data_IF_033121119330
#
_entry.id   IF_033121119330
#
_cell.length_a   1.000
_cell.length_b   1.000
_cell.length_c   1.000
_cell.angle_alpha   90.00
_cell.angle_beta   90.00
_cell.angle_gamma   90.00
#
_symmetry.space_group_name_H-M   'P 1'
#
loop_
_entity.id
_entity.type
_entity.pdbx_description
1 polymer ?
#
# COMPACT_ATOMS: atom_id res chain seq x y z
N UNK A 1 -39.12 -6.41 -1.72
CA UNK A 1 -38.15 -6.00 -1.49
C UNK A 1 -37.93 -4.85 -0.87
N UNK A 2 -37.59 -4.18 0.35
CA UNK A 2 -38.07 -3.26 1.03
C UNK A 2 -36.83 -1.90 0.78
N UNK A 3 -37.13 -0.56 0.71
CA UNK A 3 -35.85 0.13 0.83
C UNK A 3 -35.99 0.86 2.22
N UNK A 4 -35.02 0.95 2.77
CA UNK A 4 -34.54 1.44 4.33
C UNK A 4 -34.78 3.07 4.18
N UNK A 5 -35.73 3.76 4.62
CA UNK A 5 -35.43 5.39 4.38
C UNK A 5 -34.32 6.30 4.66
N UNK A 6 -33.38 5.37 5.96
CA UNK A 6 -32.74 6.16 6.65
C UNK A 6 -31.02 5.58 6.24
N UNK A 7 -31.10 4.12 5.83
CA UNK A 7 -29.85 4.10 4.95
C UNK A 7 -29.57 3.49 3.49
N UNK A 8 -30.79 3.91 2.75
CA UNK A 8 -30.96 3.40 1.55
C UNK A 8 -30.61 1.82 1.13
N UNK A 9 -30.52 1.04 2.33
CA UNK A 9 -29.83 -0.18 2.27
C UNK A 9 -31.24 -1.10 1.59
N UNK A 10 -31.43 -2.18 1.37
CA UNK A 10 -32.54 -3.00 0.86
C UNK A 10 -32.90 -4.02 1.88
N UNK A 11 -33.68 -4.37 2.18
CA UNK A 11 -33.93 -5.06 3.59
C UNK A 11 -35.46 -6.23 2.73
N UNK A 12 -35.10 -7.63 3.41
CA UNK A 12 -36.53 -8.23 3.43
C UNK A 12 -37.75 -8.24 4.75
N UNK A 13 -37.16 -7.49 6.13
CA UNK A 13 -37.67 -7.79 7.50
C UNK A 13 -37.65 -6.13 8.03
N UNK A 14 -38.85 -5.31 8.40
CA UNK A 14 -38.27 -4.38 9.15
C UNK A 14 -40.13 -3.46 8.97
N UNK A 15 -40.17 -2.49 9.66
CA UNK A 15 -41.34 -1.92 9.70
C UNK A 15 -41.88 -0.94 8.96
N UNK A 16 -42.91 -0.89 8.68
CA UNK A 16 -43.51 0.74 8.34
C UNK A 16 -43.95 1.38 9.09
N UNK A 17 -43.33 2.74 9.03
CA UNK A 17 -44.11 3.27 9.46
C UNK A 17 -45.43 4.06 9.83
N UNK A 18 -46.37 3.92 10.71
CA UNK A 18 -48.03 3.87 10.60
C UNK A 18 -48.06 5.69 10.27
N UNK A 19 -47.32 6.48 10.47
CA UNK A 19 -47.47 7.95 9.98
C UNK A 19 -47.14 8.04 8.38
N UNK A 20 -46.14 7.80 8.56
CA UNK A 20 -45.50 8.63 7.06
C UNK A 20 -45.31 7.00 5.75
N UNK A 21 -45.60 5.87 6.20
CA UNK A 21 -45.81 4.66 5.40
C UNK A 21 -44.36 4.39 4.83
N UNK A 22 -43.17 4.98 5.60
CA UNK A 22 -41.42 4.74 5.20
C UNK A 22 -41.35 3.28 5.80
N UNK A 23 -40.32 2.30 5.43
CA UNK A 23 -39.51 1.67 5.78
C UNK A 23 -38.12 1.77 6.38
N UNK A 24 -38.39 1.40 7.66
CA UNK A 24 -36.77 1.13 8.61
C UNK A 24 -36.88 0.06 9.19
N UNK A 25 -35.44 -0.15 9.32
CA UNK A 25 -34.65 -1.49 10.07
C UNK A 25 -34.50 -0.98 11.22
N UNK A 26 -33.89 0.22 11.61
CA UNK A 26 -32.91 0.59 12.92
C UNK A 26 -33.36 -0.26 14.36
N UNK A 27 -35.19 0.05 14.86
CA UNK A 27 -35.39 -0.14 16.02
C UNK A 27 -36.61 -1.33 16.33
N UNK A 28 -36.93 -1.84 15.31
CA UNK A 28 -38.19 -2.61 14.92
C UNK A 28 -38.08 -3.90 15.84
N UNK A 29 -36.82 -4.74 15.67
CA UNK A 29 -36.82 -5.78 15.91
C UNK A 29 -36.81 -6.17 17.88
N UNK A 30 -36.22 -5.11 18.44
CA UNK A 30 -36.95 -4.79 19.99
C UNK A 30 -38.18 -4.75 20.08
N UNK A 31 -38.96 -4.58 19.38
CA UNK A 31 -40.47 -4.09 19.76
C UNK A 31 -41.62 -5.85 19.98
N UNK A 32 -42.21 -5.88 21.16
CA UNK A 32 -43.01 -7.07 21.07
C UNK A 32 -44.53 -6.56 20.24
N UNK A 33 -45.00 -8.04 19.91
CA UNK A 33 -45.84 -7.50 18.56
C UNK A 33 -47.00 -6.88 18.53
N UNK A 34 -47.39 -6.08 19.52
CA UNK A 34 -48.46 -5.18 20.04
C UNK A 34 -47.86 -3.94 19.43
N UNK A 35 -46.57 -3.35 19.88
CA UNK A 35 -46.13 -2.15 19.59
C UNK A 35 -45.16 -2.21 18.25
N UNK A 36 -45.62 -2.95 17.41
CA UNK A 36 -45.44 -3.27 16.20
C UNK A 36 -46.25 -2.70 15.22
N UNK A 37 -47.62 -3.34 15.87
CA UNK A 37 -48.85 -1.96 14.85
C UNK A 37 -48.58 -0.60 14.66
N UNK A 38 -48.43 -0.54 15.52
CA UNK A 38 -48.58 1.13 16.01
C UNK A 38 -46.97 2.03 15.88
N UNK A 39 -46.12 1.00 15.31
CA UNK A 39 -44.56 1.68 15.43
C UNK A 39 -44.32 2.97 14.54
N UNK A 40 -43.72 4.38 15.46
CA UNK A 40 -43.09 5.09 14.41
C UNK A 40 -41.91 5.50 14.46
N UNK A 41 -41.32 5.83 13.21
CA UNK A 41 -39.71 5.92 12.63
C UNK A 41 -39.85 7.36 13.47
N UNK A 42 -38.15 7.42 13.57
CA UNK A 42 -37.57 8.38 14.49
C UNK A 42 -38.28 10.21 13.77
N UNK A 43 -38.18 10.63 12.84
CA UNK A 43 -38.88 11.70 12.29
C UNK A 43 -40.16 11.88 12.85
N UNK A 44 -41.02 10.86 11.91
CA UNK A 44 -42.64 10.89 12.87
C UNK A 44 -42.67 11.37 14.66
N UNK A 45 -41.93 10.69 14.88
CA UNK A 45 -41.94 10.53 16.70
C UNK A 45 -41.46 11.91 17.33
N UNK A 46 -40.43 12.69 17.00
CA UNK A 46 -39.91 13.83 17.00
C UNK A 46 -41.15 15.27 16.70
N UNK A 47 -41.54 14.80 15.44
CA UNK A 47 -42.68 16.00 14.83
C UNK A 47 -44.29 15.21 16.20
N UNK A 48 -44.27 14.35 16.90
CA UNK A 48 -45.21 13.81 18.10
C UNK A 48 -45.20 14.27 19.22
N UNK A 49 -43.56 15.36 19.27
CA UNK A 49 -43.78 15.73 21.01
C UNK A 49 -43.59 17.41 20.65
N UNK A 50 -44.65 18.00 20.18
CA UNK A 50 -44.92 19.21 20.26
C UNK A 50 -46.24 19.38 21.00
N UNK A 51 -46.23 20.55 22.39
CA UNK A 51 -46.91 20.13 22.89
C UNK A 51 -48.52 20.87 22.86
N UNK A 52 -49.16 20.91 22.41
CA UNK A 52 -50.58 20.91 21.50
C UNK A 52 -51.67 20.56 22.34
N UNK A 53 -51.97 20.92 23.58
CA UNK A 53 -53.21 20.54 24.15
C UNK A 53 -54.13 20.89 23.34
N UNK A 54 -55.87 19.86 23.12
CA UNK A 54 -56.86 20.34 24.00
C UNK A 54 -57.83 18.67 24.52
N UNK A 55 -58.51 19.38 25.01
CA UNK A 55 -59.75 18.54 25.09
C UNK A 55 -60.62 19.49 26.21
N UNK A 56 -62.07 19.31 25.77
CA UNK A 56 -62.95 20.65 26.55
C UNK A 56 -63.87 19.60 27.09
N UNK A 57 -64.43 20.89 28.38
CA UNK A 57 -66.07 20.88 29.04
C UNK A 57 -65.88 21.93 30.10
N UNK A 58 -66.64 22.58 30.31
CA UNK A 58 -68.11 23.48 29.50
C UNK A 58 -67.89 24.94 30.38
N UNK A 59 -68.52 25.43 29.32
CA UNK A 59 -69.65 26.83 29.90
C UNK A 59 -69.09 27.64 30.45
N UNK A 60 -69.85 29.38 30.69
CA UNK A 60 -69.36 30.32 30.11
C UNK A 60 -69.46 31.46 31.22
N UNK A 61 -68.48 32.88 30.86
CA UNK A 61 -68.24 33.70 31.85
C UNK A 61 -67.65 34.72 31.81
N UNK A 62 -67.96 35.85 31.14
CA UNK A 62 -66.57 37.06 30.58
C UNK A 62 -65.92 37.00 31.47
N UNK A 63 -64.85 37.15 31.17
CA UNK A 63 -64.45 39.20 30.59
C UNK A 63 -63.38 39.39 30.13
N UNK A 64 -63.83 40.71 29.17
CA UNK A 64 -62.72 41.50 28.89
C UNK A 64 -61.38 41.69 29.36
N UNK A 65 -60.47 40.80 29.51
CA UNK A 65 -58.94 41.07 30.07
C UNK A 65 -58.18 40.84 28.88
N UNK A 66 -57.89 41.82 27.99
CA UNK A 66 -56.70 41.85 27.48
C UNK A 66 -55.54 41.33 29.09
N UNK A 67 -54.73 40.34 28.29
CA UNK A 67 -53.88 39.55 29.15
C UNK A 67 -52.35 40.94 29.04
N UNK A 68 -52.66 41.91 30.03
CA UNK A 68 -51.32 42.54 30.65
C UNK A 68 -50.43 41.88 30.88
N UNK A 69 -49.32 40.96 30.22
CA UNK A 69 -48.44 40.28 30.84
C UNK A 69 -48.46 40.93 32.52
N UNK A 70 -48.66 39.70 33.28
CA UNK A 70 -48.32 39.87 35.14
C UNK A 70 -47.25 39.57 34.95
N UNK A 71 -46.60 40.82 35.79
CA UNK A 71 -45.24 40.86 36.52
C UNK A 71 -44.98 39.75 36.15
N UNK A 72 -44.87 38.65 37.22
CA UNK A 72 -44.55 36.93 37.54
C UNK A 72 -44.52 36.20 36.14
N UNK A 73 -45.12 36.27 35.12
CA UNK A 73 -45.18 35.93 33.96
C UNK A 73 -43.78 36.69 33.25
N UNK A 74 -43.36 37.91 33.32
CA UNK A 74 -42.16 38.86 32.60
C UNK A 74 -41.03 38.00 33.87
N UNK A 75 -41.47 37.94 34.89
CA UNK A 75 -40.37 37.74 35.55
C UNK A 75 -39.76 36.08 35.57
N UNK A 76 -41.05 35.29 35.13
CA UNK A 76 -40.50 33.75 35.07
C UNK A 76 -39.66 33.54 33.55
N UNK A 77 -40.55 34.37 32.57
CA UNK A 77 -39.32 34.90 31.25
C UNK A 77 -38.38 35.27 31.01
N UNK A 78 -37.73 36.25 32.14
CA UNK A 78 -36.53 36.30 32.04
C UNK A 78 -35.38 35.71 32.92
N UNK A 79 -36.37 34.72 33.76
CA UNK A 79 -35.14 33.70 34.35
C UNK A 79 -35.03 32.58 33.04
N UNK A 80 -35.85 32.32 32.77
CA UNK A 80 -35.96 31.39 31.08
C UNK A 80 -34.81 31.61 30.34
N UNK A 81 -35.04 33.02 29.94
CA UNK A 81 -33.97 33.77 28.80
C UNK A 81 -32.87 33.77 29.16
N UNK A 82 -32.26 34.25 31.01
CA UNK A 82 -31.40 34.20 31.50
C UNK A 82 -30.42 32.34 31.60
N UNK A 83 -31.37 31.72 31.39
CA UNK A 83 -30.85 29.92 31.38
C UNK A 83 -30.37 29.79 30.02
N UNK A 84 -31.62 30.40 28.90
CA UNK A 84 -30.90 29.54 28.01
C UNK A 84 -29.45 31.02 27.40
N UNK A 85 -29.40 32.24 28.01
CA UNK A 85 -27.72 32.89 27.71
C UNK A 85 -26.78 31.99 28.25
N UNK A 86 -27.44 31.18 29.54
CA UNK A 86 -26.02 30.21 29.92
C UNK A 86 -25.76 29.13 29.39
N UNK A 87 -26.53 28.54 28.40
CA UNK A 87 -26.73 27.73 27.24
C UNK A 87 -25.85 27.80 26.46
N UNK A 88 -26.18 28.86 25.96
CA UNK A 88 -25.24 29.42 24.85
C UNK A 88 -24.03 29.90 24.87
N UNK A 89 -23.84 30.32 25.98
CA UNK A 89 -22.54 30.62 26.63
C UNK A 89 -21.59 29.48 26.45
N UNK A 90 -22.31 28.11 27.19
CA UNK A 90 -21.84 26.76 26.81
C UNK A 90 -21.22 26.33 25.79
N UNK A 91 -22.26 26.53 24.78
CA UNK A 91 -22.32 26.39 23.33
C UNK A 91 -20.92 26.85 22.52
N UNK A 92 -20.95 28.00 22.84
CA UNK A 92 -19.88 28.88 22.29
C UNK A 92 -18.39 28.57 22.91
N UNK A 93 -18.21 28.25 24.12
CA UNK A 93 -16.98 27.16 24.47
C UNK A 93 -16.70 25.70 23.86
N UNK A 94 -17.56 24.86 23.47
CA UNK A 94 -17.92 23.85 22.54
C UNK A 94 -17.56 24.30 21.68
N UNK A 95 -18.01 25.28 20.44
CA UNK A 95 -17.33 25.32 19.26
C UNK A 95 -15.81 25.68 19.62
N UNK A 96 -15.65 26.67 20.39
CA UNK A 96 -14.24 27.10 20.56
C UNK A 96 -13.11 26.11 20.91
N UNK A 97 -13.39 25.19 21.22
CA UNK A 97 -12.81 23.86 21.67
C UNK A 97 -12.63 22.67 20.42
N UNK A 98 -14.13 22.57 19.81
CA UNK A 98 -14.08 21.76 18.24
C UNK A 98 -13.16 22.42 17.31
N UNK A 99 -12.95 23.95 17.21
CA UNK A 99 -12.30 24.68 16.42
C UNK A 99 -11.08 24.32 16.62
N UNK A 100 -10.19 24.29 17.88
CA UNK A 100 -8.90 24.27 17.99
C UNK A 100 -8.53 22.16 17.74
N UNK A 101 -9.35 21.70 18.11
CA UNK A 101 -9.50 19.88 17.38
C UNK A 101 -9.20 20.05 16.27
N UNK A 102 -9.73 20.81 15.36
CA UNK A 102 -10.03 20.78 14.29
C UNK A 102 -8.61 21.41 13.52
N UNK A 103 -8.37 22.52 14.09
CA UNK A 103 -6.76 22.59 13.66
C UNK A 103 -5.81 21.70 14.05
N UNK A 104 -6.21 20.93 15.02
CA UNK A 104 -4.91 19.78 15.39
C UNK A 104 -4.97 18.74 14.68
N UNK A 105 -6.07 18.20 14.00
CA UNK A 105 -6.72 17.34 13.09
C UNK A 105 -6.30 17.80 11.72
N UNK A 106 -6.11 19.12 11.40
CA UNK A 106 -5.49 19.19 10.15
C UNK A 106 -4.30 19.46 10.07
N UNK A 107 -3.56 19.90 10.96
CA UNK A 107 -2.02 19.75 11.41
C UNK A 107 -1.04 18.20 11.26
N UNK A 108 -1.84 17.69 12.03
CA UNK A 108 -1.96 15.80 12.01
C UNK A 108 -2.17 15.20 10.28
N UNK A 109 -3.35 16.05 9.98
CA UNK A 109 -3.23 15.65 8.49
C UNK A 109 -2.12 15.46 7.41
N UNK A 110 -1.47 17.01 7.43
CA UNK A 110 -0.48 17.62 6.87
C UNK A 110 0.80 16.75 6.98
N UNK A 111 0.80 16.79 8.14
CA UNK A 111 1.91 15.92 8.70
C UNK A 111 2.21 14.28 8.30
N UNK A 112 0.96 13.30 8.30
CA UNK A 112 0.74 12.44 7.80
C UNK A 112 0.56 12.03 6.19
N UNK A 113 0.17 13.30 4.99
CA UNK A 113 0.29 13.16 4.27
C UNK A 113 1.58 13.44 3.69
N UNK A 114 2.66 14.26 4.23
CA UNK A 114 3.82 14.41 3.85
C UNK A 114 4.75 13.37 4.51
N UNK A 115 4.57 12.73 5.60
CA UNK A 115 5.49 11.56 5.72
C UNK A 115 4.99 9.90 4.60
N UNK A 116 3.47 9.94 4.58
CA UNK A 116 3.54 8.79 3.02
C UNK A 116 3.63 9.12 1.89
N UNK A 117 3.96 10.77 1.80
CA UNK A 117 4.97 11.31 0.29
C UNK A 117 6.29 10.85 0.78
N UNK A 118 6.50 10.92 1.92
CA UNK A 118 8.20 10.62 1.69
C UNK A 118 8.71 9.06 1.78
N UNK A 119 8.02 8.22 2.68
CA UNK A 119 7.70 7.12 2.44
C UNK A 119 7.44 6.37 1.12
N UNK A 120 6.69 7.00 -0.20
CA UNK A 120 6.44 6.46 -1.14
C UNK A 120 8.09 6.59 -2.03
N UNK A 121 8.74 7.76 -1.69
CA UNK A 121 9.94 8.17 -2.46
C UNK A 121 10.70 6.91 -2.71
N UNK A 122 10.81 6.84 -1.12
CA UNK A 122 12.03 5.84 -0.17
C UNK A 122 11.57 4.83 -1.17
N UNK A 123 10.46 4.16 -1.15
CA UNK A 123 9.73 2.70 -1.41
C UNK A 123 10.32 2.91 -3.29
N UNK A 124 10.40 3.82 -4.13
CA UNK A 124 10.23 4.62 -5.24
C UNK A 124 12.09 4.13 -5.37
N UNK A 125 12.71 5.07 -4.36
CA UNK A 125 13.84 4.34 -4.58
C UNK A 125 14.59 3.15 -4.74
N UNK A 126 13.57 2.38 -3.73
CA UNK A 126 14.10 0.88 -3.43
C UNK A 126 14.06 0.05 -4.60
N UNK A 127 12.45 0.11 -5.29
CA UNK A 127 12.04 -0.28 -6.61
C UNK A 127 13.22 -0.29 -7.62
N UNK A 128 13.74 1.13 -7.79
CA UNK A 128 14.64 1.19 -8.86
C UNK A 128 16.25 0.40 -8.51
N UNK A 129 16.74 0.84 -6.99
CA UNK A 129 17.99 -0.17 -6.94
C UNK A 129 17.93 -1.87 -7.09
N UNK A 130 16.39 -2.36 -6.76
CA UNK A 130 16.20 -3.58 -7.20
C UNK A 130 16.46 -4.01 -8.38
N UNK A 131 15.47 -3.19 -9.54
CA UNK A 131 15.74 -3.17 -10.77
C UNK A 131 17.47 -3.08 -11.50
N UNK A 132 18.34 -2.19 -10.83
CA UNK A 132 19.61 -2.31 -11.21
C UNK A 132 20.45 -3.49 -10.70
N UNK A 133 20.19 -3.86 -9.21
CA UNK A 133 20.69 -5.26 -8.96
C UNK A 133 20.05 -6.43 -9.90
N UNK A 134 19.13 -6.38 -10.16
CA UNK A 134 18.13 -7.63 -11.69
C UNK A 134 19.27 -7.38 -12.85
N UNK A 135 19.87 -6.31 -13.68
CA UNK A 135 20.43 -6.10 -14.83
C UNK A 135 21.54 -6.87 -14.18
N UNK A 136 22.49 -6.16 -13.26
CA UNK A 136 23.85 -6.68 -12.57
C UNK A 136 23.85 -8.14 -12.88
N UNK A 137 23.03 -9.04 -11.87
CA UNK A 137 22.34 -10.16 -11.83
C UNK A 137 22.93 -10.96 -13.34
N UNK A 138 22.22 -10.66 -14.18
CA UNK A 138 21.93 -10.90 -15.66
C UNK A 138 22.93 -10.36 -15.96
N UNK A 139 23.44 -9.31 -16.01
CA UNK A 139 25.50 -9.12 -16.61
C UNK A 139 26.28 -10.01 -16.27
N UNK A 140 26.39 -10.77 -14.84
CA UNK A 140 27.13 -11.54 -14.04
C UNK A 140 27.07 -12.80 -14.52
N UNK A 141 25.52 -13.29 -14.87
CA UNK A 141 25.50 -14.86 -15.77
C UNK A 141 26.04 -14.46 -17.40
N UNK A 142 25.53 -13.74 -17.69
CA UNK A 142 26.68 -13.80 -18.80
C UNK A 142 28.00 -13.89 -19.13
N UNK A 143 28.62 -13.22 -18.59
CA UNK A 143 29.87 -13.06 -17.91
C UNK A 143 30.39 -14.10 -17.84
N UNK A 144 29.98 -14.96 -16.66
CA UNK A 144 30.22 -16.51 -16.15
C UNK A 144 30.06 -17.25 -16.99
N UNK A 145 29.14 -17.05 -18.13
CA UNK A 145 29.36 -18.32 -19.13
C UNK A 145 30.48 -18.17 -20.54
N UNK A 146 30.76 -16.62 -20.74
CA UNK A 146 31.90 -16.20 -21.44
C UNK A 146 32.89 -16.72 -20.74
N UNK A 147 32.92 -16.96 -18.90
CA UNK A 147 34.21 -17.40 -18.78
C UNK A 147 34.17 -18.56 -18.95
N UNK A 148 33.45 -19.29 -18.55
CA UNK A 148 33.35 -20.99 -18.38
C UNK A 148 33.32 -21.62 -20.46
N UNK A 149 32.94 -20.77 -21.17
CA UNK A 149 33.07 -21.24 -22.13
C UNK A 149 34.82 -20.90 -22.60
N UNK A 150 35.22 -19.63 -22.78
CA UNK A 150 36.51 -19.54 -23.14
C UNK A 150 37.88 -20.58 -21.62
N UNK A 151 37.18 -20.98 -21.14
CA UNK A 151 38.41 -21.99 -20.10
C UNK A 151 38.13 -23.06 -20.98
N UNK A 152 37.11 -23.47 -21.06
CA UNK A 152 36.91 -24.86 -22.38
C UNK A 152 37.66 -24.89 -24.18
N UNK A 153 37.44 -23.67 -24.44
CA UNK A 153 38.12 -23.02 -25.71
C UNK A 153 39.54 -23.69 -25.30
N UNK A 154 40.48 -22.49 -24.10
CA UNK A 154 41.92 -22.77 -23.82
C UNK A 154 41.91 -24.37 -23.20
N UNK A 155 41.11 -25.03 -22.38
CA UNK A 155 41.44 -26.31 -22.37
C UNK A 155 41.54 -27.32 -23.78
N UNK A 156 40.87 -26.70 -24.56
CA UNK A 156 40.67 -27.76 -25.64
C UNK A 156 41.79 -27.48 -26.57
N UNK A 157 42.27 -26.49 -26.53
CA UNK A 157 43.17 -25.59 -27.27
C UNK A 157 44.78 -26.36 -27.26
N UNK A 158 45.24 -26.17 -25.51
CA UNK A 158 45.90 -26.89 -24.72
C UNK A 158 46.21 -28.37 -24.99
N UNK A 159 45.13 -28.93 -25.42
CA UNK A 159 45.05 -30.47 -25.82
C UNK A 159 45.68 -30.72 -26.74
N UNK A 160 44.72 -29.96 -27.95
CA UNK A 160 45.26 -29.53 -29.11
C UNK A 160 47.01 -29.45 -29.25
N UNK A 161 47.49 -28.61 -28.56
CA UNK A 161 48.81 -28.43 -28.72
C UNK A 161 49.62 -29.39 -28.39
N UNK A 162 49.14 -30.15 -27.20
CA UNK A 162 49.70 -31.55 -26.69
C UNK A 162 49.84 -32.58 -27.82
N UNK A 163 48.75 -32.66 -28.71
CA UNK A 163 48.24 -33.60 -29.58
C UNK A 163 49.43 -33.44 -30.71
N UNK A 164 49.59 -32.28 -30.89
CA UNK A 164 50.33 -32.12 -32.11
C UNK A 164 52.04 -31.42 -31.98
N UNK A 165 52.43 -31.29 -30.78
CA UNK A 165 53.64 -31.14 -30.94
C UNK A 165 54.50 -32.59 -30.31
N UNK A 166 55.29 -32.91 -31.21
CA UNK A 166 56.29 -33.56 -30.34
C UNK A 166 57.47 -33.85 -29.53
N UNK A 167 57.57 -33.96 -28.11
CA UNK A 167 58.51 -33.57 -27.18
C UNK A 167 59.74 -34.31 -27.88
N UNK A 168 61.13 -34.38 -27.81
CA UNK A 168 61.67 -35.45 -27.82
C UNK A 168 62.85 -35.11 -26.62
N UNK A 169 62.67 -36.22 -26.06
CA UNK A 169 64.26 -35.87 -24.59
C UNK A 169 64.91 -36.09 -24.92
N UNK A 170 66.13 -35.51 -23.93
CA UNK A 170 67.70 -36.40 -23.88
C UNK A 170 68.25 -36.12 -24.89
N UNK A 171 68.11 -34.90 -26.00
CA UNK A 171 69.04 -34.47 -26.52
C UNK A 171 69.43 -33.50 -26.41
N UNK A 172 70.84 -33.10 -26.73
CA UNK A 172 71.61 -34.10 -27.46
C UNK A 172 72.64 -35.29 -26.42
N UNK A 173 72.95 -36.41 -27.03
CA UNK A 173 73.96 -37.44 -26.07
C UNK A 173 75.06 -37.04 -26.44
N UNK A 174 75.21 -36.80 -27.10
CA UNK A 174 76.89 -35.87 -27.32
C UNK A 174 76.95 -34.68 -27.42
N UNK A 175 78.52 -33.89 -26.57
CA UNK A 175 78.59 -32.72 -26.67
C UNK A 175 78.66 -32.49 -28.07
N UNK A 176 78.19 -31.08 -28.55
CA UNK A 176 78.09 -30.57 -29.95
C UNK A 176 77.24 -31.31 -31.01
N UNK A 177 76.41 -32.29 -30.79
CA UNK A 177 75.34 -32.43 -31.44
C UNK A 177 74.59 -31.52 -32.07
N UNK A 178 74.49 -31.75 -33.33
CA UNK A 178 73.67 -30.52 -34.10
C UNK A 178 71.86 -31.02 -34.35
N UNK A 179 71.44 -30.32 -33.72
CA UNK A 179 70.00 -30.91 -33.18
C UNK A 179 69.33 -30.70 -34.99
N UNK A 180 69.81 -29.53 -35.69
CA UNK A 180 68.55 -29.43 -36.90
C UNK A 180 69.07 -30.89 -37.56
N UNK A 181 70.57 -31.43 -37.96
CA UNK A 181 70.51 -32.65 -38.50
C UNK A 181 70.03 -33.95 -38.09
N UNK A 182 69.95 -34.15 -36.79
CA UNK A 182 69.20 -35.13 -36.05
C UNK A 182 67.74 -34.77 -36.16
N UNK A 183 67.25 -33.90 -36.44
CA UNK A 183 65.40 -33.58 -36.38
C UNK A 183 65.65 -33.84 -38.03
N UNK A 184 66.15 -33.85 -38.72
CA UNK A 184 66.16 -34.10 -39.99
C UNK A 184 66.11 -35.36 -40.02
N UNK A 185 67.11 -35.87 -39.74
CA UNK A 185 67.38 -37.51 -39.73
C UNK A 185 66.05 -38.31 -39.09
N UNK A 186 65.56 -37.59 -38.03
CA UNK A 186 64.28 -38.36 -37.67
C UNK A 186 63.03 -37.70 -38.61
N UNK A 187 62.82 -36.75 -39.43
CA UNK A 187 61.49 -36.44 -40.04
C UNK A 187 62.22 -37.15 -40.65
N UNK A 188 62.73 -37.62 -41.83
CA UNK A 188 63.14 -38.38 -42.77
C UNK A 188 62.91 -40.24 -42.93
N UNK A 189 62.89 -40.58 -41.57
CA UNK A 189 62.83 -42.28 -41.47
C UNK A 189 61.32 -41.95 -41.19
N UNK A 190 60.58 -41.14 -40.28
CA UNK A 190 59.07 -40.95 -39.98
C UNK A 190 58.24 -40.51 -41.45
N UNK A 191 58.97 -40.25 -42.63
CA UNK A 191 58.31 -39.96 -43.27
C UNK A 191 57.40 -38.29 -43.42
N UNK A 192 57.95 -37.69 -42.64
CA UNK A 192 57.56 -36.22 -42.05
C UNK A 192 58.68 -35.20 -42.56
N UNK A 193 58.32 -34.34 -43.59
CA UNK A 193 59.58 -33.39 -43.62
C UNK A 193 59.32 -32.21 -42.11
N UNK A 194 60.54 -31.93 -41.57
CA UNK A 194 60.50 -31.06 -40.34
C UNK A 194 60.64 -29.38 -40.94
N UNK A 195 60.03 -28.92 -40.62
CA UNK A 195 59.83 -27.47 -40.65
C UNK A 195 60.81 -26.42 -39.63
N UNK A 196 62.39 -26.71 -40.25
CA UNK A 196 63.00 -26.04 -38.98
C UNK A 196 63.26 -24.96 -38.76
N UNK A 197 62.57 -24.07 -39.29
CA UNK A 197 62.08 -22.51 -38.73
C UNK A 197 61.08 -23.11 -37.43
N UNK A 198 60.91 -23.93 -37.16
CA UNK A 198 59.38 -24.42 -36.23
C UNK A 198 59.75 -24.81 -35.07
N UNK A 199 61.09 -25.50 -34.76
CA UNK A 199 61.94 -26.25 -33.88
C UNK A 199 62.32 -25.05 -32.71
N UNK A 200 61.46 -25.06 -31.61
CA UNK A 200 61.92 -24.68 -30.61
C UNK A 200 62.71 -25.22 -29.49
N UNK A 201 63.78 -24.79 -29.47
CA UNK A 201 65.18 -25.09 -28.76
C UNK A 201 65.35 -24.66 -27.50
N UNK A 202 64.95 -24.72 -26.42
CA UNK A 202 64.26 -23.89 -25.29
C UNK A 202 66.11 -23.80 -24.91
N UNK A 203 66.05 -22.41 -24.27
CA UNK A 203 67.53 -22.14 -23.44
C UNK A 203 67.36 -22.76 -22.25
N UNK A 204 68.06 -24.19 -22.31
CA UNK A 204 68.57 -24.29 -21.08
C UNK A 204 69.34 -23.01 -20.60
N UNK A 205 69.58 -22.62 -19.41
CA UNK A 205 70.21 -21.50 -18.77
C UNK A 205 71.20 -22.64 -18.03
N UNK A 206 72.64 -22.80 -18.23
CA UNK A 206 73.49 -23.47 -18.01
C UNK A 206 74.69 -22.27 -17.53
#
# INVERSE_FOLDING_TARGET
>A
MNICQSCSNEFNDGAQCYVCKKHDVTRFRNLGADRRAQWKCLQCKKVSFSPSRPSSEATPGGNSGGESATLDVILKEIREMKKLVTTVQSLIEDIKSIKVELIHLKESCEYNSSSIKSFQDQVSSLERGVSQIEKIQNSLAVTNKEIANLKSVIETNEQWSRLSHVEVKSMPLKPNENLFVIAESMGKELGIIPKINQLHIPSTNV
#
